data_IF_797121071175
#
_entry.id   IF_797121071175
#
_cell.length_a   1.000
_cell.length_b   1.000
_cell.length_c   1.000
_cell.angle_alpha   90.00
_cell.angle_beta   90.00
_cell.angle_gamma   90.00
#
_symmetry.space_group_name_H-M   'P 1'
#
loop_
_entity.id
_entity.type
_entity.pdbx_description
1 polymer ?
#
# COMPACT_ATOMS: atom_id res chain seq x y z
N UNK A 1 -15.09 20.33 9.73
CA UNK A 1 -15.04 20.12 8.29
C UNK A 1 -13.86 20.72 7.64
N UNK A 2 -13.32 19.34 6.77
CA UNK A 2 -12.41 19.00 6.56
C UNK A 2 -11.96 20.61 5.52
N UNK A 3 -11.04 21.31 5.97
CA UNK A 3 -10.83 22.61 5.01
C UNK A 3 -10.41 21.82 3.14
N UNK A 4 -11.23 23.00 2.33
CA UNK A 4 -11.19 22.66 1.21
C UNK A 4 -9.46 22.74 0.51
N UNK A 5 -9.23 21.62 0.32
CA UNK A 5 -7.74 21.81 -0.51
C UNK A 5 -8.28 22.50 -1.73
N UNK A 6 -6.87 23.37 -1.99
CA UNK A 6 -6.89 24.52 -2.73
C UNK A 6 -6.43 23.25 -4.32
N UNK A 7 -7.55 23.28 -5.14
CA UNK A 7 -7.02 22.76 -6.39
C UNK A 7 -5.49 23.34 -6.55
N UNK A 8 -4.57 22.97 -6.90
CA UNK A 8 -3.40 23.30 -7.79
C UNK A 8 -3.54 24.12 -9.04
N UNK A 9 -3.65 25.31 -9.37
CA UNK A 9 -3.47 25.43 -10.87
C UNK A 9 -2.81 24.32 -11.67
N UNK A 10 -2.02 23.64 -11.57
CA UNK A 10 -1.35 22.77 -12.36
C UNK A 10 -1.19 21.27 -11.60
N UNK A 11 -1.97 20.38 -11.62
CA UNK A 11 -2.39 19.09 -11.27
C UNK A 11 -2.07 18.23 -12.44
N UNK A 12 -0.65 18.28 -12.26
CA UNK A 12 0.19 17.34 -13.47
C UNK A 12 -0.41 15.55 -12.73
N UNK A 13 -1.27 15.54 -13.83
CA UNK A 13 -1.52 14.14 -13.69
C UNK A 13 -3.39 14.37 -12.80
N UNK A 14 -4.40 14.62 -13.78
CA UNK A 14 -6.03 14.52 -13.62
C UNK A 14 -5.60 13.40 -12.47
N UNK A 15 -6.83 13.65 -12.28
CA UNK A 15 -7.10 12.48 -10.87
C UNK A 15 -6.78 10.81 -11.13
N UNK A 16 -5.27 10.62 -11.09
CA UNK A 16 -5.28 9.10 -10.66
C UNK A 16 -5.02 8.52 -11.80
N UNK A 17 -3.99 8.75 -12.66
CA UNK A 17 -3.36 7.28 -13.44
C UNK A 17 -1.99 7.10 -13.27
N UNK A 18 -1.29 7.82 -12.62
CA UNK A 18 0.53 7.30 -12.26
C UNK A 18 0.47 6.00 -11.56
N UNK A 19 0.39 4.74 -12.50
CA UNK A 19 0.39 3.22 -12.24
C UNK A 19 2.16 3.07 -11.40
N UNK A 20 2.72 4.04 -11.15
CA UNK A 20 4.36 3.90 -10.39
C UNK A 20 4.05 3.33 -9.30
N UNK A 21 4.59 1.96 -9.63
CA UNK A 21 4.52 1.61 -7.73
C UNK A 21 5.86 1.82 -7.21
N UNK A 22 5.30 2.90 -5.70
CA UNK A 22 6.74 3.25 -5.16
C UNK A 22 8.13 2.31 -5.25
N UNK A 23 9.28 2.76 -4.69
CA UNK A 23 10.33 1.62 -4.47
C UNK A 23 10.50 1.25 -3.21
N UNK A 24 9.33 0.76 -2.73
CA UNK A 24 9.11 0.67 -1.56
C UNK A 24 10.41 -0.40 -0.77
N UNK A 25 10.63 -1.60 -1.52
CA UNK A 25 11.51 -2.49 -0.71
C UNK A 25 13.22 -1.64 -0.20
N UNK A 26 13.47 -0.07 -1.19
CA UNK A 26 14.68 0.67 -0.81
C UNK A 26 14.42 1.15 0.08
N UNK A 27 13.08 1.75 -0.11
CA UNK A 27 12.86 2.97 1.05
C UNK A 27 12.48 1.89 2.71
N UNK A 28 12.14 0.89 2.36
CA UNK A 28 12.34 -0.21 4.04
C UNK A 28 13.49 -0.42 4.54
N UNK A 29 14.73 -0.47 3.68
CA UNK A 29 16.41 -0.52 3.45
C UNK A 29 17.12 0.55 4.19
N UNK A 30 16.86 1.49 3.67
CA UNK A 30 17.56 2.59 3.50
C UNK A 30 16.90 3.59 4.37
N UNK A 31 15.62 4.17 4.12
CA UNK A 31 14.96 4.98 5.17
C UNK A 31 15.51 6.31 4.03
N UNK A 32 14.21 7.52 4.16
CA UNK A 32 14.37 8.43 3.54
C UNK A 32 15.43 9.36 3.44
N UNK A 33 16.20 9.51 4.91
CA UNK A 33 17.42 10.24 5.02
C UNK A 33 18.66 9.86 3.89
N UNK A 34 18.48 8.76 4.19
CA UNK A 34 19.33 7.71 3.04
C UNK A 34 19.05 8.53 1.19
N UNK A 35 18.22 8.94 1.08
CA UNK A 35 17.46 9.53 0.21
C UNK A 35 17.74 10.91 0.19
N UNK A 36 17.96 11.96 0.90
CA UNK A 36 18.00 13.14 1.07
C UNK A 36 20.01 13.55 1.25
N UNK A 37 20.46 12.49 1.73
CA UNK A 37 22.02 12.03 1.62
C UNK A 37 22.23 12.68 -0.13
N UNK A 38 21.70 11.43 -0.71
CA UNK A 38 21.67 11.34 -2.43
C UNK A 38 21.61 12.46 -3.38
N UNK A 39 20.29 13.13 -2.44
CA UNK A 39 19.57 14.07 -3.49
C UNK A 39 20.42 15.25 -3.12
N UNK A 40 21.45 15.54 -2.13
CA UNK A 40 22.18 16.55 -1.58
C UNK A 40 23.62 16.24 -2.27
N UNK A 41 23.68 15.18 -2.78
CA UNK A 41 24.96 14.85 -3.73
C UNK A 41 24.78 15.85 -4.94
N UNK A 42 24.13 15.57 -5.50
CA UNK A 42 23.36 16.31 -6.64
C UNK A 42 24.18 17.61 -7.34
N UNK A 43 24.54 17.71 -8.31
CA UNK A 43 24.75 19.15 -8.90
C UNK A 43 23.64 20.20 -8.20
N UNK A 44 24.30 21.38 -7.91
CA UNK A 44 23.17 22.48 -7.73
C UNK A 44 22.44 22.85 -9.10
N UNK A 45 21.28 23.18 -8.91
CA UNK A 45 20.21 23.32 -9.64
C UNK A 45 18.48 22.78 -8.96
N UNK A 46 17.74 23.52 -10.06
CA UNK A 46 15.97 22.93 -9.61
C UNK A 46 15.93 22.01 -9.49
N UNK A 47 16.29 20.83 -10.06
CA UNK A 47 16.31 19.60 -9.98
C UNK A 47 16.27 18.88 -8.74
N UNK A 48 17.57 19.84 -7.99
CA UNK A 48 17.89 18.75 -6.76
C UNK A 48 17.26 19.70 -5.92
N UNK A 49 17.08 20.99 -5.78
CA UNK A 49 16.32 22.14 -4.90
C UNK A 49 15.11 21.06 -4.59
N UNK A 50 14.27 20.97 -6.30
CA UNK A 50 12.77 20.73 -6.02
C UNK A 50 12.48 19.40 -5.48
N UNK A 51 13.31 18.05 -5.53
CA UNK A 51 13.59 16.84 -4.57
C UNK A 51 13.85 17.67 -3.56
N UNK A 52 14.49 18.12 -2.97
CA UNK A 52 14.35 18.53 -1.54
C UNK A 52 13.60 19.35 -0.71
N UNK A 53 12.90 20.15 -1.84
CA UNK A 53 11.64 20.52 -0.94
C UNK A 53 10.41 18.90 -1.17
N UNK A 54 10.84 18.14 -1.96
CA UNK A 54 9.56 17.51 -1.24
C UNK A 54 9.93 16.62 -0.50
N UNK A 55 11.01 16.27 -0.04
CA UNK A 55 11.49 15.50 1.12
C UNK A 55 11.49 16.45 2.10
N UNK A 56 11.07 17.90 2.09
CA UNK A 56 10.79 18.73 3.39
C UNK A 56 9.46 18.53 3.82
N UNK A 57 8.65 18.65 2.36
CA UNK A 57 7.24 18.34 2.65
C UNK A 57 6.51 16.75 3.39
N UNK A 58 7.44 15.86 2.90
CA UNK A 58 7.48 14.81 3.48
C UNK A 58 7.24 14.62 4.48
N UNK A 59 8.58 15.41 5.78
CA UNK A 59 8.80 15.24 6.90
C UNK A 59 7.83 16.03 7.54
N UNK A 60 7.76 16.90 6.97
CA UNK A 60 6.97 18.31 7.74
C UNK A 60 4.94 17.19 7.93
N UNK A 61 4.71 16.98 6.82
CA UNK A 61 3.39 16.14 6.62
C UNK A 61 3.52 14.74 7.78
N UNK A 62 4.55 13.47 8.18
CA UNK A 62 4.81 12.66 9.04
C UNK A 62 4.84 13.69 10.31
N UNK A 63 5.50 14.60 11.14
CA UNK A 63 5.55 15.41 12.28
C UNK A 63 4.35 15.68 12.64
N UNK A 64 3.37 15.81 10.93
CA UNK A 64 2.22 16.70 11.92
C UNK A 64 1.13 15.31 11.98
N UNK A 65 1.29 14.41 11.47
CA UNK A 65 0.50 12.90 11.60
C UNK A 65 1.12 12.58 12.45
N UNK A 66 2.24 12.14 12.86
CA UNK A 66 3.02 11.95 14.65
C UNK A 66 2.39 12.75 15.70
N UNK A 67 2.82 14.02 15.73
CA UNK A 67 1.63 14.73 16.36
C UNK A 67 0.28 14.82 16.79
N UNK A 68 -0.38 14.48 15.75
CA UNK A 68 -1.84 13.71 15.92
C UNK A 68 -2.14 12.43 16.39
N UNK A 69 -1.49 11.42 16.02
CA UNK A 69 -1.95 10.29 17.17
C UNK A 69 -1.32 10.11 18.01
N UNK A 70 -0.41 10.90 18.48
CA UNK A 70 0.43 11.14 19.98
C UNK A 70 -0.58 11.94 21.10
N UNK A 71 -1.37 12.99 20.31
CA UNK A 71 -2.80 13.78 20.99
C UNK A 71 -3.71 13.04 21.05
N UNK A 72 -4.32 12.42 19.86
CA UNK A 72 -5.32 11.06 20.14
C UNK A 72 -5.06 9.54 21.34
N UNK A 73 -3.91 9.69 21.30
CA UNK A 73 -2.86 8.82 22.61
C UNK A 73 -3.59 7.69 21.29
N UNK A 74 -2.73 7.43 20.27
CA UNK A 74 -2.86 6.13 19.22
C UNK A 74 -2.05 5.16 19.95
N UNK A 75 -2.13 4.08 19.15
CA UNK A 75 -1.42 2.58 19.80
C UNK A 75 -0.12 3.50 20.32
N UNK A 76 0.75 2.99 21.30
CA UNK A 76 1.85 3.04 21.32
C UNK A 76 2.90 2.61 20.61
N UNK A 77 2.70 1.05 19.78
CA UNK A 77 3.74 0.75 18.96
C UNK A 77 3.53 1.10 17.87
N UNK A 78 2.67 1.50 17.30
CA UNK A 78 2.39 2.88 15.89
C UNK A 78 3.33 3.94 16.20
N UNK A 79 3.41 4.47 17.45
CA UNK A 79 3.83 5.70 17.62
C UNK A 79 5.29 5.51 17.70
N UNK A 80 5.99 4.65 18.27
CA UNK A 80 7.42 4.36 18.06
C UNK A 80 7.49 3.83 16.97
N UNK A 81 7.07 3.08 16.19
CA UNK A 81 7.21 2.35 14.82
C UNK A 81 7.48 4.00 13.63
N UNK A 82 6.36 4.60 13.74
CA UNK A 82 6.67 6.14 13.16
C UNK A 82 7.88 7.16 13.89
N UNK A 83 8.03 7.35 14.94
CA UNK A 83 9.26 7.60 15.28
C UNK A 83 10.03 7.65 14.56
N UNK A 84 10.73 6.45 13.85
CA UNK A 84 11.48 5.84 13.41
C UNK A 84 11.18 5.56 11.63
N UNK A 85 10.16 4.97 11.40
CA UNK A 85 10.14 5.01 9.58
C UNK A 85 8.67 6.43 9.49
N UNK A 86 9.19 6.49 8.56
CA UNK A 86 10.26 6.31 7.22
C UNK A 86 11.32 6.98 6.49
N UNK A 87 12.04 7.73 7.75
CA UNK A 87 13.07 8.17 7.87
C UNK A 87 14.31 7.61 8.07
N UNK A 88 14.67 6.57 8.71
CA UNK A 88 15.43 5.41 9.08
C UNK A 88 14.62 4.00 8.77
N UNK A 89 15.84 3.30 8.31
CA UNK A 89 15.44 1.44 7.73
C UNK A 89 14.85 0.92 9.03
N UNK A 90 13.54 0.50 8.65
CA UNK A 90 12.70 -0.29 9.12
C UNK A 90 13.45 -1.83 9.93
N UNK A 91 13.16 -1.80 11.47
CA UNK A 91 13.87 -3.11 11.84
C UNK A 91 12.96 -4.32 12.05
N UNK A 92 11.97 -4.18 11.99
CA UNK A 92 11.01 -5.43 11.95
C UNK A 92 9.79 -5.44 11.34
N UNK A 93 9.51 -6.78 11.07
CA UNK A 93 8.17 -6.65 9.83
C UNK A 93 6.79 -5.26 10.56
N UNK A 94 6.77 -5.13 11.08
CA UNK A 94 5.61 -4.67 11.99
C UNK A 94 5.84 -3.10 11.60
N UNK A 95 7.13 -2.11 11.85
CA UNK A 95 7.80 -1.20 11.26
C UNK A 95 8.04 -0.83 9.63
N UNK A 96 7.90 -2.12 9.16
CA UNK A 96 8.22 -2.15 7.42
C UNK A 96 6.67 -2.27 7.34
N UNK A 97 5.46 -2.95 7.75
CA UNK A 97 4.32 -2.35 7.43
C UNK A 97 4.32 -0.92 7.44
N UNK A 98 4.01 -0.19 8.48
CA UNK A 98 3.90 0.65 8.87
C UNK A 98 4.31 1.92 7.80
N UNK A 99 5.67 1.80 7.64
CA UNK A 99 6.31 2.15 6.64
C UNK A 99 5.87 2.42 5.35
N UNK A 100 5.47 0.93 4.66
CA UNK A 100 5.03 0.70 3.55
C UNK A 100 3.69 1.42 3.80
N UNK A 101 2.45 1.60 4.80
CA UNK A 101 1.26 2.03 4.33
C UNK A 101 1.79 3.91 4.64
N UNK A 102 2.49 3.99 5.58
CA UNK A 102 3.07 5.63 5.12
C UNK A 102 3.36 6.13 3.55
N UNK A 103 4.15 5.33 2.76
CA UNK A 103 4.48 5.28 1.77
C UNK A 103 3.33 5.64 0.42
N UNK A 104 2.37 4.14 1.15
CA UNK A 104 1.21 4.07 0.13
C UNK A 104 0.46 5.34 -0.24
N UNK A 105 0.74 5.93 1.43
CA UNK A 105 -0.25 7.38 1.36
C UNK A 105 0.02 8.96 0.91
N UNK A 106 1.47 9.06 0.60
CA UNK A 106 1.92 9.78 0.50
C UNK A 106 2.02 9.64 -1.40
N UNK A 107 1.42 8.46 -1.80
CA UNK A 107 2.09 7.99 -3.58
C UNK A 107 0.14 7.99 -3.70
N UNK A 108 -0.69 9.25 -2.95
CA UNK A 108 -1.87 8.90 -3.47
C UNK A 108 -2.98 7.56 -3.43
N UNK A 109 -2.84 6.82 -2.41
CA UNK A 109 -3.38 5.27 -2.25
C UNK A 109 -3.45 4.54 -3.54
N UNK A 110 -2.60 4.51 -4.34
CA UNK A 110 -2.79 4.00 -5.58
C UNK A 110 -2.32 2.63 -5.87
N UNK A 111 -1.22 2.31 -5.57
CA UNK A 111 -0.92 0.73 -5.83
C UNK A 111 0.54 0.35 -4.95
N UNK A 112 -0.48 -0.99 -3.87
CA UNK A 112 0.20 -1.02 -2.94
C UNK A 112 1.48 -1.97 -3.01
N UNK A 113 1.57 -2.36 -4.42
CA UNK A 113 3.23 -3.01 -4.94
C UNK A 113 2.79 -4.76 -4.91
N UNK A 114 4.14 -5.23 -4.43
CA UNK A 114 4.49 -6.42 -4.12
C UNK A 114 4.80 -6.55 -2.34
N UNK A 115 4.13 -6.87 -1.45
CA UNK A 115 4.23 -6.89 -0.57
C UNK A 115 4.80 -8.31 -0.21
N UNK A 116 4.76 -9.31 -0.57
CA UNK A 116 5.44 -10.51 -0.12
C UNK A 116 7.02 -10.54 -0.47
N UNK A 117 7.19 -9.51 -1.51
CA UNK A 117 9.12 -9.36 -1.96
C UNK A 117 9.51 -8.79 -1.33
N UNK A 118 9.24 -7.46 -0.77
CA UNK A 118 9.54 -6.55 -0.01
C UNK A 118 10.06 -6.52 1.32
N UNK A 119 8.58 -7.58 2.05
CA UNK A 119 8.56 -7.81 3.58
C UNK A 119 9.51 -8.77 3.68
N UNK A 120 9.52 -9.83 2.75
CA UNK A 120 10.43 -11.34 3.18
C UNK A 120 11.23 -10.91 3.73
N UNK A 121 12.40 -10.01 3.82
CA UNK A 121 13.30 -9.90 4.13
C UNK A 121 13.56 -9.66 6.02
N UNK A 122 11.73 -9.02 6.27
CA UNK A 122 12.03 -9.01 7.93
C UNK A 122 10.96 -9.73 8.26
N UNK A 123 10.47 -10.81 7.80
CA UNK A 123 9.22 -12.31 8.23
C UNK A 123 10.31 -12.82 9.05
N UNK A 124 10.02 -13.59 10.09
CA UNK A 124 10.95 -14.20 11.05
C UNK A 124 9.50 -15.70 11.74
N UNK A 125 8.50 -15.72 10.60
CA UNK A 125 7.80 -16.87 11.32
C UNK A 125 6.54 -16.67 11.52
N UNK A 126 6.46 -15.49 11.80
CA UNK A 126 5.18 -14.90 12.81
C UNK A 126 3.95 -14.71 11.49
N UNK A 127 2.63 -15.08 12.22
CA UNK A 127 1.40 -15.04 11.38
C UNK A 127 1.06 -13.63 11.36
N UNK A 128 1.04 -12.91 10.20
CA UNK A 128 0.94 -11.50 10.29
C UNK A 128 -0.76 -11.22 9.41
N UNK A 129 -1.22 -12.34 9.19
CA UNK A 129 -2.25 -12.17 8.45
C UNK A 129 -3.30 -11.40 9.15
N UNK A 130 -3.61 -11.10 10.16
CA UNK A 130 -4.38 -9.87 11.01
C UNK A 130 -3.91 -8.76 10.67
N UNK A 131 -2.94 -8.07 10.78
CA UNK A 131 -1.80 -7.09 9.98
C UNK A 131 -1.94 -6.47 8.82
N UNK A 132 -1.74 -7.83 7.99
CA UNK A 132 -2.17 -7.33 6.80
C UNK A 132 -3.47 -7.14 5.90
N UNK A 133 -4.27 -7.55 7.27
CA UNK A 133 -6.13 -7.96 7.09
C UNK A 133 -6.17 -6.28 6.93
N UNK A 134 -5.42 -6.14 8.63
CA UNK A 134 -6.26 -4.44 8.25
C UNK A 134 -5.75 -3.48 7.80
N UNK A 135 -4.39 -3.43 6.87
CA UNK A 135 -3.61 -2.69 5.91
C UNK A 135 -4.64 -2.79 4.67
N UNK A 136 -4.89 -3.90 4.53
CA UNK A 136 -5.94 -4.26 3.26
C UNK A 136 -7.40 -4.00 3.44
N UNK A 137 -7.79 -3.63 4.42
CA UNK A 137 -8.86 -2.57 5.09
C UNK A 137 -8.81 -1.32 4.23
N UNK A 138 -7.52 -0.69 4.76
CA UNK A 138 -7.27 0.75 4.74
C UNK A 138 -7.40 1.06 3.40
N UNK A 139 -6.62 0.05 2.39
CA UNK A 139 -6.26 -0.23 1.09
C UNK A 139 -7.71 -0.27 0.74
N UNK A 140 -8.75 -0.87 0.87
CA UNK A 140 -10.12 -0.92 0.49
C UNK A 140 -11.07 0.37 0.37
N UNK A 141 -10.80 0.94 1.58
CA UNK A 141 -11.61 2.15 2.07
C UNK A 141 -10.88 3.53 1.12
N UNK A 142 -10.37 3.82 0.94
CA UNK A 142 -9.38 4.28 0.11
C UNK A 142 -9.44 4.09 -1.51
N UNK A 143 -10.15 3.43 -2.43
CA UNK A 143 -10.15 2.69 -3.55
C UNK A 143 -8.68 2.34 -4.04
N UNK A 144 -7.95 1.40 -3.40
CA UNK A 144 -6.65 1.77 -3.72
C UNK A 144 -6.42 0.39 -4.99
N UNK A 145 -5.61 0.72 -5.91
CA UNK A 145 -6.14 -0.18 -6.93
C UNK A 145 -5.62 -1.76 -7.39
N UNK A 146 -4.40 -2.11 -7.71
CA UNK A 146 -3.97 -3.52 -6.96
C UNK A 146 -2.14 -3.21 -6.86
N UNK A 147 -2.35 -4.97 -6.71
CA UNK A 147 -1.42 -5.41 -6.16
C UNK A 147 -0.58 -6.77 -6.73
N UNK A 148 0.11 -7.21 -6.15
CA UNK A 148 0.98 -8.72 -7.07
C UNK A 148 1.50 -9.14 -6.01
N UNK A 149 1.41 -10.82 -5.98
CA UNK A 149 1.98 -11.35 -5.14
C UNK A 149 2.84 -12.38 -6.52
N UNK A 150 3.84 -13.34 -6.00
CA UNK A 150 4.58 -14.06 -6.88
C UNK A 150 5.62 -13.69 -7.87
N UNK A 151 6.20 -14.15 -9.07
CA UNK A 151 6.15 -15.45 -9.35
C UNK A 151 6.98 -16.74 -7.92
N UNK A 152 7.83 -15.91 -7.17
CA UNK A 152 8.84 -16.88 -6.40
C UNK A 152 7.95 -16.10 -4.81
N UNK A 153 6.92 -17.52 -4.66
CA UNK A 153 6.46 -17.95 -3.96
C UNK A 153 6.80 -18.14 -2.59
N UNK A 154 5.93 -17.20 -1.22
CA UNK A 154 7.01 -17.48 -0.08
C UNK A 154 5.75 -17.73 1.02
N UNK A 155 6.01 -17.70 2.10
CA UNK A 155 5.47 -17.61 3.20
C UNK A 155 4.22 -16.28 3.31
N UNK A 156 4.87 -15.36 3.22
CA UNK A 156 3.85 -13.89 2.66
C UNK A 156 2.80 -13.66 1.68
N UNK A 157 3.37 -14.88 0.65
CA UNK A 157 2.40 -14.78 -0.29
C UNK A 157 1.35 -15.05 0.14
N UNK A 158 1.36 -16.27 0.88
CA UNK A 158 0.22 -17.26 1.30
C UNK A 158 -0.64 -15.79 2.35
N UNK A 159 -0.03 -15.83 3.10
CA UNK A 159 -0.66 -14.78 4.35
C UNK A 159 -0.92 -13.31 3.81
N UNK A 160 -0.76 -12.94 2.70
CA UNK A 160 -1.53 -11.62 1.68
C UNK A 160 -3.01 -11.97 0.43
N UNK A 161 -2.78 -13.33 0.48
CA UNK A 161 -3.86 -14.39 -0.37
C UNK A 161 -5.10 -14.15 0.67
N UNK A 162 -4.86 -14.56 2.34
CA UNK A 162 -5.75 -15.13 3.16
C UNK A 162 -5.96 -14.01 3.60
N UNK A 163 -5.49 -12.58 3.45
CA UNK A 163 -5.59 -11.54 4.12
C UNK A 163 -6.77 -10.35 3.48
N UNK A 164 -6.54 -10.54 1.90
CA UNK A 164 -7.27 -10.12 0.95
C UNK A 164 -9.05 -10.58 1.06
N UNK A 165 -8.70 -12.10 1.09
CA UNK A 165 -9.83 -12.64 1.19
C UNK A 165 -11.48 -11.86 1.13
N UNK A 166 -12.24 -11.87 0.45
CA UNK A 166 -13.32 -11.23 0.98
C UNK A 166 -13.22 -9.86 1.10
N UNK A 167 -12.33 -8.66 0.73
CA UNK A 167 -11.95 -7.90 0.42
C UNK A 167 -12.72 -7.34 -1.15
N UNK A 168 -13.05 -5.82 -1.35
CA UNK A 168 -13.45 -5.12 -2.84
C UNK A 168 -12.17 -4.42 -3.46
N UNK A 169 -11.03 -4.26 -2.66
CA UNK A 169 -9.71 -3.87 -2.85
C UNK A 169 -9.00 -4.13 -2.32
N UNK A 170 -7.67 -4.02 -2.59
CA UNK A 170 -7.16 -3.98 -3.72
C UNK A 170 -7.04 -5.34 -4.87
N UNK A 171 -7.60 -5.48 -6.08
CA UNK A 171 -7.29 -6.07 -7.16
C UNK A 171 -5.77 -6.92 -7.04
N UNK A 172 -5.59 -8.29 -6.18
CA UNK A 172 -4.40 -8.64 -6.22
C UNK A 172 -4.31 -9.76 -7.36
N UNK A 173 -3.17 -9.49 -8.09
CA UNK A 173 -2.42 -10.21 -9.30
C UNK A 173 -1.57 -11.45 -8.85
N UNK A 174 -2.05 -13.07 -8.96
CA UNK A 174 -1.17 -13.51 -9.08
C UNK A 174 -0.60 -14.11 -9.63
N UNK A 175 0.81 -13.95 -9.33
CA UNK A 175 2.18 -14.05 -10.89
C UNK A 175 2.34 -15.66 -10.56
N UNK A 176 2.02 -16.77 -11.87
CA UNK A 176 2.31 -17.78 -11.74
C UNK A 176 3.32 -18.43 -12.45
N UNK A 177 4.09 -19.28 -12.29
CA UNK A 177 4.60 -20.31 -12.47
C UNK A 177 4.21 -21.70 -13.00
N UNK A 178 5.16 -22.53 -13.99
CA UNK A 178 4.75 -24.38 -13.60
C UNK A 178 5.34 -24.54 -12.11
N UNK A 179 5.99 -23.73 -11.29
CA UNK A 179 6.24 -24.03 -9.94
C UNK A 179 5.48 -24.10 -8.86
N UNK A 180 4.66 -23.12 -9.48
CA UNK A 180 3.72 -22.76 -8.18
C UNK A 180 3.34 -23.39 -7.26
N UNK A 181 3.06 -23.63 -6.03
CA UNK A 181 2.98 -24.26 -5.05
C UNK A 181 1.03 -24.60 -4.95
N UNK A 182 0.78 -25.57 -4.87
CA UNK A 182 -0.67 -26.15 -4.67
C UNK A 182 -1.08 -25.40 -3.95
N UNK A 183 -0.56 -25.29 -2.61
CA UNK A 183 -1.24 -24.42 -1.50
C UNK A 183 -1.55 -22.76 -1.94
N UNK A 184 -0.38 -22.59 -2.76
CA UNK A 184 -0.85 -20.73 -3.05
C UNK A 184 -1.89 -21.11 -4.43
N UNK A 185 -1.91 -21.85 -5.24
CA UNK A 185 -3.15 -22.11 -5.55
C UNK A 185 -4.69 -21.79 -4.94
N UNK A 186 -4.84 -22.97 -4.23
CA UNK A 186 -6.15 -23.26 -3.30
C UNK A 186 -6.48 -21.89 -2.68
N UNK A 187 -5.41 -20.93 -1.61
CA UNK A 187 -5.58 -19.76 -1.00
C UNK A 187 -6.00 -18.74 -2.07
N UNK A 188 -5.48 -18.60 -3.67
CA UNK A 188 -6.28 -18.03 -4.67
C UNK A 188 -7.52 -18.42 -5.19
N UNK A 189 -7.79 -19.06 -4.77
CA UNK A 189 -9.10 -19.93 -5.19
C UNK A 189 -9.80 -19.59 -4.25
N UNK A 190 -9.85 -19.80 -3.06
CA UNK A 190 -10.33 -19.63 -1.84
C UNK A 190 -10.55 -17.97 -1.81
N UNK A 191 -9.44 -17.28 -2.35
CA UNK A 191 -10.05 -15.57 -1.95
C UNK A 191 -10.96 -15.36 -3.35
N UNK A 192 -10.67 -16.28 -4.24
CA UNK A 192 -11.21 -15.36 -5.45
C UNK A 192 -13.20 -15.93 -5.20
N UNK A 193 -13.25 -16.92 -4.77
CA UNK A 193 -15.00 -17.61 -4.62
C UNK A 193 -15.05 -16.62 -3.39
N UNK A 194 -14.45 -16.18 -2.00
CA UNK A 194 -15.04 -14.81 -1.20
C UNK A 194 -15.47 -13.90 -1.94
N UNK A 195 -14.76 -13.29 -2.77
CA UNK A 195 -15.13 -12.00 -3.66
C UNK A 195 -16.15 -12.47 -4.83
N UNK A 196 -16.43 -13.32 -4.95
CA UNK A 196 -17.78 -14.17 -5.65
C UNK A 196 -18.97 -13.63 -4.88
N UNK A 197 -18.87 -14.24 -3.29
CA UNK A 197 -19.61 -14.24 -2.89
C UNK A 197 -20.54 -12.68 -2.09
N UNK A 198 -18.99 -12.41 -1.94
CA UNK A 198 -19.42 -10.65 -1.75
C UNK A 198 -20.18 -9.70 -2.91
N UNK A 199 -19.58 -10.29 -3.89
CA UNK A 199 -20.14 -9.40 -5.12
C UNK A 199 -21.95 -10.21 -5.41
N UNK A 200 -21.87 -11.15 -5.14
CA UNK A 200 -24.08 -11.97 -4.81
C UNK A 200 -24.38 -11.27 -4.06
N UNK A 201 -23.78 -11.35 -2.76
CA UNK A 201 -24.70 -10.47 -1.89
C UNK A 201 -24.88 -8.65 -1.79
N UNK A 202 -24.58 -8.49 -2.39
CA UNK A 202 -23.80 -6.91 -2.99
C UNK A 202 -25.04 -6.78 -4.45
N UNK A 203 -25.06 -7.79 -5.28
CA UNK A 203 -26.57 -7.97 -6.31
C UNK A 203 -27.52 -8.25 -5.45
N UNK A 204 -27.80 -8.75 -4.29
CA UNK A 204 -29.09 -9.10 -4.04
C UNK A 204 -29.50 -7.64 -2.81
N UNK A 205 -28.68 -6.79 -2.71
CA UNK A 205 -29.25 -5.77 -1.61
C UNK A 205 -29.65 -4.44 -2.63
N UNK A 206 -30.08 -4.31 -3.55
CA UNK A 206 -30.76 -3.50 -4.72
C UNK A 206 -29.63 -2.40 -4.78
N UNK A 207 -28.60 -1.93 -4.43
CA UNK A 207 -28.11 -1.11 -4.42
C UNK A 207 -26.92 -1.58 -5.75
N UNK A 208 -27.14 -2.01 -6.46
CA UNK A 208 -26.34 -2.95 -7.45
C UNK A 208 -25.39 -2.38 -8.50
N UNK A 209 -25.61 -1.04 -9.04
CA UNK A 209 -24.75 -0.69 -10.03
C UNK A 209 -23.65 0.40 -9.63
N UNK A 210 -24.04 0.81 -8.76
CA UNK A 210 -22.60 1.67 -8.44
C UNK A 210 -21.86 0.81 -7.69
N UNK A 211 -22.07 -0.25 -6.75
CA UNK A 211 -21.15 -1.32 -5.96
C UNK A 211 -20.44 -1.77 -7.06
N UNK A 212 -21.02 -2.27 -8.26
CA UNK A 212 -20.55 -2.78 -9.42
C UNK A 212 -19.46 -2.34 -10.35
N UNK A 213 -20.01 -1.33 -10.54
CA UNK A 213 -18.78 -0.03 -11.42
C UNK A 213 -17.98 0.09 -10.36
N UNK A 214 -18.02 0.33 -8.69
CA UNK A 214 -17.02 0.83 -8.42
C UNK A 214 -16.02 -0.61 -7.74
N UNK A 215 -16.46 -1.95 -8.00
CA UNK A 215 -16.02 -2.95 -7.73
C UNK A 215 -14.74 -3.68 -8.85
N UNK A 216 -14.60 -2.41 -10.12
CA UNK A 216 -13.38 -2.96 -11.01
C UNK A 216 -13.80 -4.16 -11.60
N UNK A 217 -14.54 -5.37 -11.35
CA UNK A 217 -14.63 -6.36 -11.50
C UNK A 217 -15.60 -6.60 -13.18
N UNK A 218 -16.10 -5.37 -13.54
CA UNK A 218 -16.62 -5.33 -14.92
C UNK A 218 -16.18 -3.93 -16.10
N UNK A 219 -14.66 -3.77 -15.76
CA UNK A 219 -14.22 -2.92 -17.00
C UNK A 219 -14.68 -4.21 -18.30
N UNK A 220 -15.55 -3.94 -18.82
CA UNK A 220 -14.77 -3.95 -20.45
C UNK A 220 -14.37 -3.70 -20.99
N UNK A 221 -13.25 -4.40 -21.44
CA UNK A 221 -12.49 -3.57 -22.43
C UNK A 221 -13.52 -3.33 -23.73
N UNK A 222 -13.74 -1.91 -23.63
CA UNK A 222 -14.26 -1.73 -25.31
C UNK A 222 -13.80 -1.75 -26.07
N UNK A 223 -12.75 -3.07 -26.80
CA UNK A 223 -12.32 -2.82 -28.10
C UNK A 223 -12.17 -1.56 -29.22
#
# INVERSE_FOLDING_TARGET
EPLPMPKPPHVVGGAGYVHSIPNYGRVLQEGLDRYAERVSALPEGDFRDGLLEILAGIRAYHARSLALLEAQNADAQLIEALRRVPFQPARSLYEAVVCWNFIYFIDGCDNPGRLDADLIGYYRGEDITPLLREYFEIVDRNDGWSSAVGPDCNPLTLQVLRAVRGLRRPSVELRVTPDTPDEVWQAAADALTAAQSLADRLYAADEREDVLRQSGFFERGDG
#
